data_IF_513811646283
#
_entry.id   IF_513811646283
#
_cell.length_a   1.000
_cell.length_b   1.000
_cell.length_c   1.000
_cell.angle_alpha   90.00
_cell.angle_beta   90.00
_cell.angle_gamma   90.00
#
_symmetry.space_group_name_H-M   'P 1'
#
loop_
_entity.id
_entity.type
_entity.pdbx_description
1 polymer ?
#
# COMPACT_ATOMS: atom_id res chain seq x y z
N UNK A 1 -19.14 -2.50 49.18
CA UNK A 1 -19.68 -2.69 47.25
C UNK A 1 -19.88 -2.06 46.63
N UNK A 2 -20.11 -0.80 46.71
CA UNK A 2 -19.72 0.26 45.76
C UNK A 2 -18.88 0.75 45.14
N UNK A 3 -17.80 0.98 45.93
CA UNK A 3 -16.49 1.35 45.93
C UNK A 3 -15.55 0.03 44.82
N UNK A 4 -15.96 -1.02 45.53
CA UNK A 4 -15.37 -2.37 44.53
C UNK A 4 -15.50 -2.40 43.14
N UNK A 5 -17.02 -2.24 42.94
CA UNK A 5 -17.52 -2.76 41.69
C UNK A 5 -16.54 -1.11 40.89
N UNK A 6 -16.45 -0.10 41.07
CA UNK A 6 -15.73 1.02 40.03
C UNK A 6 -14.59 0.83 39.61
N UNK A 7 -13.63 0.34 41.41
CA UNK A 7 -12.00 -0.04 40.58
C UNK A 7 -11.89 -1.32 39.28
N UNK A 8 -12.75 -2.14 39.34
CA UNK A 8 -12.97 -3.26 38.65
C UNK A 8 -13.31 -2.42 36.88
N UNK A 9 -14.30 -1.60 36.93
CA UNK A 9 -14.71 -0.98 35.88
C UNK A 9 -13.37 -0.21 35.30
N UNK A 10 -12.40 0.45 36.02
CA UNK A 10 -11.27 1.26 35.66
C UNK A 10 -10.10 0.19 34.97
N UNK A 11 -9.63 -1.08 35.70
CA UNK A 11 -8.96 -1.39 35.47
C UNK A 11 -9.59 -2.18 33.54
N UNK A 12 -10.53 -2.71 33.34
CA UNK A 12 -11.08 -2.82 32.01
C UNK A 12 -10.84 -1.91 31.35
N UNK A 13 -10.74 -0.53 30.67
CA UNK A 13 -10.68 0.52 30.45
C UNK A 13 -9.45 0.60 29.67
N UNK A 14 -8.53 -0.45 29.84
CA UNK A 14 -6.81 -0.12 29.37
C UNK A 14 -6.60 -1.00 28.01
N UNK A 15 -7.44 -1.86 27.54
CA UNK A 15 -7.57 -2.73 26.85
C UNK A 15 -7.75 -2.44 25.29
N UNK A 16 -6.81 -1.18 24.70
CA UNK A 16 -6.68 -1.01 23.29
C UNK A 16 -6.20 -1.90 22.19
N UNK A 17 -7.09 -2.58 21.33
CA UNK A 17 -6.94 -3.58 20.58
C UNK A 17 -5.47 -2.88 19.66
N UNK A 18 -5.12 -3.94 18.96
CA UNK A 18 -3.91 -3.36 18.12
C UNK A 18 -4.22 -2.98 17.07
N UNK A 19 -3.88 -1.66 16.78
CA UNK A 19 -4.28 -1.57 15.57
C UNK A 19 -3.39 -1.67 14.53
N UNK A 20 -3.69 -2.62 13.27
CA UNK A 20 -3.33 -2.46 12.15
C UNK A 20 -2.87 -1.52 11.10
N UNK A 21 -2.08 -0.62 10.62
CA UNK A 21 -1.50 0.62 10.10
C UNK A 21 -1.42 -0.69 8.38
N UNK A 22 -2.76 -0.03 7.38
CA UNK A 22 -2.19 -0.83 6.09
C UNK A 22 -1.39 -0.34 5.81
N UNK A 23 -0.47 -0.69 5.52
CA UNK A 23 0.60 0.13 4.52
C UNK A 23 0.70 -0.32 3.26
N UNK A 24 -0.12 0.92 2.16
CA UNK A 24 -0.59 0.88 0.80
C UNK A 24 1.05 0.39 0.04
N UNK A 25 0.22 -1.16 -0.49
CA UNK A 25 0.97 -1.66 -1.27
C UNK A 25 0.67 -1.34 -2.82
N UNK A 26 1.55 -0.30 -3.05
CA UNK A 26 1.82 0.02 -4.64
C UNK A 26 0.67 -0.05 -5.32
N UNK A 27 -0.07 1.67 -5.40
CA UNK A 27 -0.65 1.70 -6.57
C UNK A 27 -0.54 1.05 -8.11
N UNK A 28 -0.84 -0.35 -8.29
CA UNK A 28 -0.92 -1.03 -10.12
C UNK A 28 -0.96 0.08 -10.69
N UNK A 29 0.23 0.59 -11.16
CA UNK A 29 -0.76 1.51 -12.25
C UNK A 29 -0.31 0.93 -14.04
N UNK A 30 -1.26 0.42 -14.47
CA UNK A 30 -1.27 -0.21 -15.57
C UNK A 30 -0.85 1.01 -16.84
N UNK A 31 0.16 1.75 -16.84
CA UNK A 31 0.40 2.34 -17.44
C UNK A 31 0.16 2.21 -19.69
N UNK A 32 0.75 1.00 -19.61
CA UNK A 32 -0.11 0.64 -20.83
C UNK A 32 -0.63 -0.49 -21.33
N UNK A 33 -1.62 -0.31 -22.09
CA UNK A 33 -2.31 -1.89 -22.39
C UNK A 33 -2.11 -1.80 -24.16
N UNK A 34 -1.20 -2.88 -24.30
CA UNK A 34 -0.63 -2.46 -25.79
C UNK A 34 -2.22 -3.46 -26.47
N UNK A 35 -3.00 -2.34 -27.02
CA UNK A 35 -4.05 -3.10 -28.16
C UNK A 35 -3.32 -3.20 -29.48
N UNK A 36 -3.51 -4.85 -29.25
CA UNK A 36 -2.84 -5.10 -30.94
C UNK A 36 -3.95 -4.71 -32.16
N UNK A 37 -3.35 -3.74 -32.78
CA UNK A 37 -3.51 -3.48 -33.97
C UNK A 37 -3.56 -4.21 -35.15
N UNK A 38 -4.47 -4.64 -35.64
CA UNK A 38 -5.07 -5.24 -36.92
C UNK A 38 -3.65 -5.14 -38.09
N UNK A 39 -2.91 -6.51 -37.52
CA UNK A 39 -1.60 -6.78 -38.80
C UNK A 39 -1.95 -6.02 -40.12
N UNK A 40 -1.64 -5.25 -40.61
CA UNK A 40 -1.87 -4.44 -42.15
C UNK A 40 -1.40 -5.45 -43.26
N UNK A 41 -2.66 -6.01 -43.25
CA UNK A 41 -2.59 -7.31 -44.41
C UNK A 41 -3.26 -6.44 -45.85
N UNK A 42 -1.79 -5.75 -46.67
CA UNK A 42 -2.18 -5.23 -47.91
C UNK A 42 -2.49 -6.50 -48.84
N UNK A 43 -3.71 -6.10 -49.54
CA UNK A 43 -3.71 -6.73 -50.90
C UNK A 43 -4.27 -6.39 -51.95
N UNK A 44 -3.02 -5.66 -52.98
CA UNK A 44 -3.34 -5.04 -54.76
C UNK A 44 -3.41 -6.03 -55.47
N UNK A 45 -4.87 -6.44 -55.82
CA UNK A 45 -5.21 -6.98 -57.00
C UNK A 45 -4.91 -6.41 -58.45
N UNK A 46 -4.47 -6.65 -59.63
CA UNK A 46 -4.32 -6.07 -61.07
C UNK A 46 -4.74 -7.04 -61.64
N UNK A 47 -6.18 -7.01 -62.49
CA UNK A 47 -6.48 -7.36 -63.96
C UNK A 47 -6.01 -7.08 -65.70
N UNK A 48 -5.04 -7.45 -66.06
CA UNK A 48 -4.84 -6.94 -67.42
C UNK A 48 -5.47 -7.83 -68.77
N UNK A 49 -6.06 -6.94 -69.21
CA UNK A 49 -6.60 -8.08 -70.36
C UNK A 49 -6.47 -6.81 -71.87
N UNK A 50 -6.06 -8.27 -72.91
CA UNK A 50 -6.03 -7.62 -74.05
C UNK A 50 -6.24 -8.35 -75.18
N UNK A 51 -7.29 -7.79 -76.20
CA UNK A 51 -8.19 -8.29 -76.85
C UNK A 51 -7.31 -8.12 -78.35
N UNK A 52 -7.52 -9.23 -78.56
CA UNK A 52 -6.73 -9.34 -80.47
C UNK A 52 -8.13 -10.10 -81.53
N UNK A 53 -8.65 -9.13 -81.90
CA UNK A 53 -10.20 -9.96 -82.40
C UNK A 53 -10.86 -11.19 -81.69
N UNK A 54 -10.71 -12.25 -82.19
CA UNK A 54 -11.72 -13.02 -81.70
C UNK A 54 -11.16 -13.69 -80.00
N UNK A 55 -9.82 -13.25 -79.58
CA UNK A 55 -9.41 -14.03 -79.14
C UNK A 55 -8.69 -13.10 -77.76
N UNK A 56 -9.13 -13.36 -76.79
CA UNK A 56 -8.68 -12.70 -75.26
C UNK A 56 -7.59 -12.93 -74.34
N UNK A 57 -6.82 -12.61 -74.10
CA UNK A 57 -5.70 -12.35 -73.37
C UNK A 57 -5.71 -11.71 -72.36
N UNK A 58 -6.19 -12.66 -71.02
CA UNK A 58 -6.49 -12.21 -69.17
C UNK A 58 -4.98 -12.56 -68.70
N UNK A 59 -4.23 -11.74 -67.97
CA UNK A 59 -3.27 -12.16 -66.90
C UNK A 59 -3.99 -11.18 -65.98
N UNK A 60 -3.96 -12.46 -64.79
CA UNK A 60 -4.00 -11.87 -63.33
C UNK A 60 -2.65 -12.11 -62.16
N UNK A 61 -2.73 -10.35 -61.78
CA UNK A 61 -1.87 -10.73 -60.61
C UNK A 61 -2.11 -10.14 -59.11
N UNK A 62 -1.79 -11.09 -58.34
CA UNK A 62 -2.15 -10.88 -56.72
C UNK A 62 -0.80 -10.67 -55.74
N UNK A 63 -0.89 -9.59 -55.04
CA UNK A 63 0.57 -9.37 -54.31
C UNK A 63 0.09 -8.95 -53.06
N UNK A 64 0.25 -9.99 -52.12
CA UNK A 64 0.24 -10.04 -50.36
C UNK A 64 1.03 -9.59 -50.06
N UNK A 65 1.37 -8.21 -49.22
CA UNK A 65 2.23 -7.99 -47.83
C UNK A 65 1.71 -8.15 -46.60
N UNK A 66 2.53 -8.63 -45.55
CA UNK A 66 2.39 -8.45 -44.58
C UNK A 66 3.59 -8.29 -43.64
N UNK A 67 2.75 -7.00 -42.95
CA UNK A 67 4.25 -6.25 -42.15
C UNK A 67 3.91 -7.00 -40.76
N UNK A 68 5.00 -8.02 -40.31
CA UNK A 68 4.88 -8.62 -38.80
C UNK A 68 5.86 -7.61 -38.37
N UNK A 69 5.63 -6.68 -37.61
CA UNK A 69 6.32 -5.78 -36.71
C UNK A 69 7.11 -6.71 -35.50
N UNK A 70 7.99 -6.80 -35.57
CA UNK A 70 9.38 -7.78 -35.21
C UNK A 70 10.34 -7.05 -34.04
N UNK A 71 9.47 -6.31 -33.16
CA UNK A 71 9.51 -5.70 -32.01
C UNK A 71 8.80 -5.18 -30.99
N UNK A 72 8.79 -6.44 -30.22
CA UNK A 72 8.17 -6.71 -28.66
C UNK A 72 9.60 -6.05 -27.81
N UNK A 73 9.01 -4.86 -27.97
CA UNK A 73 10.13 -4.10 -26.97
C UNK A 73 9.29 -3.92 -25.76
N UNK A 74 9.64 -5.14 -24.75
CA UNK A 74 9.56 -5.66 -23.48
C UNK A 74 10.71 -5.57 -22.61
N UNK A 75 10.96 -3.87 -22.84
CA UNK A 75 11.98 -4.17 -21.77
C UNK A 75 11.86 -3.86 -20.53
N UNK A 76 10.68 -4.10 -19.81
CA UNK A 76 10.76 -4.50 -18.57
C UNK A 76 10.18 -5.29 -18.02
N UNK A 77 11.53 -5.93 -17.46
CA UNK A 77 11.22 -6.84 -16.63
C UNK A 77 10.59 -6.18 -15.14
N UNK A 78 9.04 -6.73 -15.14
CA UNK A 78 8.75 -6.06 -13.90
C UNK A 78 9.49 -6.89 -12.66
N UNK A 79 10.71 -6.16 -12.05
CA UNK A 79 11.12 -6.74 -10.53
C UNK A 79 10.83 -6.98 -9.77
N UNK A 80 9.32 -7.70 -9.45
CA UNK A 80 8.61 -8.01 -8.05
C UNK A 80 9.55 -7.49 -7.05
N UNK A 81 9.54 -6.57 -6.77
CA UNK A 81 10.56 -6.57 -5.29
C UNK A 81 10.08 -6.66 -4.16
N UNK A 82 10.40 -8.10 -3.84
CA UNK A 82 10.65 -8.48 -2.15
C UNK A 82 10.00 -7.70 -1.07
N UNK A 83 9.52 -7.54 -0.95
CA UNK A 83 9.03 -6.63 0.20
C UNK A 83 10.41 -6.74 1.06
N UNK A 84 11.30 -5.49 1.28
CA UNK A 84 12.39 -5.66 2.16
C UNK A 84 12.32 -5.60 3.59
N UNK A 85 13.14 -6.06 4.27
CA UNK A 85 12.46 -5.81 5.91
C UNK A 85 13.01 -4.18 6.64
N UNK A 86 11.90 -3.57 6.74
CA UNK A 86 12.15 -2.10 6.94
C UNK A 86 12.65 -2.50 8.21
N UNK A 87 13.53 -1.67 8.54
CA UNK A 87 14.10 -1.58 10.10
C UNK A 87 13.35 -0.58 10.69
N UNK A 88 12.57 -1.59 11.66
CA UNK A 88 11.48 -0.92 12.77
C UNK A 88 12.47 -0.14 13.80
N UNK A 89 12.78 1.32 13.93
CA UNK A 89 13.12 1.61 15.12
C UNK A 89 13.07 1.85 16.10
N UNK A 90 13.26 0.37 16.97
CA UNK A 90 11.98 -0.18 18.28
C UNK A 90 12.77 1.09 18.92
N UNK A 91 12.01 1.95 19.71
CA UNK A 91 12.56 2.67 20.72
C UNK A 91 13.31 1.78 21.80
N UNK A 92 14.58 2.45 21.81
CA UNK A 92 15.71 1.25 22.86
C UNK A 92 15.07 1.48 24.27
N UNK A 93 14.46 2.54 24.52
CA UNK A 93 14.29 2.70 26.29
C UNK A 93 12.54 3.38 25.90
N UNK A 94 11.37 2.44 25.82
CA UNK A 94 10.37 2.57 25.23
C UNK A 94 10.02 1.86 27.35
N UNK A 95 9.57 3.07 27.67
CA UNK A 95 9.13 2.86 28.98
C UNK A 95 7.55 2.21 29.28
N UNK A 96 7.79 1.01 29.54
CA UNK A 96 6.32 0.03 29.56
C UNK A 96 5.23 1.15 30.06
N UNK A 97 3.93 0.70 29.95
CA UNK A 97 2.98 1.55 30.68
C UNK A 97 2.65 1.68 32.11
N UNK A 98 2.98 0.00 32.25
CA UNK A 98 3.17 -0.45 33.68
C UNK A 98 3.80 0.83 34.65
N UNK A 99 4.99 1.06 34.00
CA UNK A 99 5.65 1.87 34.70
C UNK A 99 5.13 3.28 35.64
N UNK A 100 4.60 3.63 34.51
CA UNK A 100 3.98 5.05 35.37
C UNK A 100 2.31 4.76 36.50
N UNK A 101 2.10 3.61 36.08
CA UNK A 101 1.22 2.92 37.50
C UNK A 101 1.81 3.33 39.01
N UNK A 102 2.84 2.58 38.70
CA UNK A 102 4.05 2.72 39.84
C UNK A 102 4.40 3.92 40.35
N UNK A 103 4.96 5.05 39.23
CA UNK A 103 5.00 6.48 39.26
C UNK A 103 3.44 7.35 40.38
N UNK A 104 2.23 6.68 39.85
CA UNK A 104 1.26 7.52 40.21
C UNK A 104 0.92 6.88 41.61
N UNK A 105 0.98 5.41 41.94
CA UNK A 105 1.08 4.87 43.54
C UNK A 105 1.89 5.50 44.23
N UNK A 106 3.39 6.07 44.01
CA UNK A 106 4.45 6.32 45.22
C UNK A 106 3.79 7.44 45.12
N UNK A 107 3.31 8.35 44.18
CA UNK A 107 3.49 10.05 44.58
C UNK A 107 2.39 10.26 45.42
N UNK A 108 0.78 9.20 45.07
CA UNK A 108 -0.31 8.79 46.02
C UNK A 108 -0.11 8.66 47.42
N UNK A 109 1.29 7.84 47.68
CA UNK A 109 1.45 7.84 49.19
C UNK A 109 2.32 8.54 49.76
N UNK A 110 3.03 9.71 48.75
CA UNK A 110 3.82 10.65 49.54
C UNK A 110 2.82 11.67 49.82
N UNK A 111 1.90 11.94 49.17
CA UNK A 111 0.63 13.34 49.44
C UNK A 111 0.44 13.59 50.40
N UNK A 112 -0.10 12.34 51.62
CA UNK A 112 -0.80 12.50 53.00
C UNK A 112 0.46 12.75 53.60
N UNK A 113 1.81 12.43 53.62
CA UNK A 113 3.12 12.68 54.86
C UNK A 113 3.26 14.10 54.09
N UNK A 114 3.46 14.79 52.90
CA UNK A 114 4.44 16.36 52.55
C UNK A 114 2.82 16.89 52.77
N UNK A 115 1.62 16.73 52.98
CA UNK A 115 -0.01 17.59 53.40
C UNK A 115 0.29 17.51 55.09
N UNK A 116 0.70 16.60 55.85
CA UNK A 116 0.77 16.78 57.30
C UNK A 116 2.56 17.68 57.88
N UNK A 117 3.46 17.16 56.92
CA UNK A 117 4.20 18.16 57.19
C UNK A 117 3.98 19.49 56.98
N UNK A 118 3.24 20.00 55.50
CA UNK A 118 2.83 21.37 55.53
C UNK A 118 2.10 21.79 56.45
N UNK A 119 1.26 21.41 57.08
CA UNK A 119 0.21 21.39 57.75
C UNK A 119 1.13 21.96 59.47
N UNK A 120 1.90 21.09 60.21
CA UNK A 120 3.16 21.20 60.69
C UNK A 120 3.71 22.58 60.87
N UNK A 121 4.47 22.88 59.51
CA UNK A 121 4.61 24.12 59.56
C UNK A 121 4.43 25.43 58.99
N UNK A 122 2.67 24.99 59.13
CA UNK A 122 1.86 26.51 59.18
C UNK A 122 2.17 27.03 57.87
N UNK A 123 2.59 26.06 56.45
CA UNK A 123 2.87 26.79 55.56
C UNK A 123 1.36 27.37 54.77
N UNK A 124 0.61 26.45 55.35
CA UNK A 124 -1.05 26.46 54.56
C UNK A 124 -2.07 26.37 55.46
N UNK A 125 -3.21 27.63 55.31
CA UNK A 125 -3.57 27.83 56.72
C UNK A 125 -4.84 27.95 55.37
N UNK A 126 -6.16 26.81 55.25
CA UNK A 126 -7.34 26.35 55.01
C UNK A 126 -7.93 26.24 55.92
#
# INVERSE_FOLDING_TARGET
MKTTILLMILLMSGCKSVKYIPVKTTETRTEYVDRFKTDSVHVRDSVFMIVKGDTIFKDRWRTVYKEVYARDTFYRQDTIRVPYPVEVIKEKYRVPRSLWWLVILLAGLSVPSILKILRKLKLIKI
#
